data_IF_828237539359
#
_entry.id   IF_828237539359
#
_cell.length_a   1.000
_cell.length_b   1.000
_cell.length_c   1.000
_cell.angle_alpha   90.00
_cell.angle_beta   90.00
_cell.angle_gamma   90.00
#
_symmetry.space_group_name_H-M   'P 1'
#
loop_
_entity.id
_entity.type
_entity.pdbx_description
1 polymer ?
#
# COMPACT_ATOMS: atom_id res chain seq x y z
N UNK A 1 -24.54 12.16 -11.07
CA UNK A 1 -22.84 12.43 -11.37
C UNK A 1 -22.28 13.36 -9.87
N UNK A 2 -21.39 12.98 -9.88
CA UNK A 2 -20.26 13.37 -8.67
C UNK A 2 -19.81 15.15 -8.84
N UNK A 3 -19.48 15.21 -10.35
CA UNK A 3 -19.12 16.11 -10.72
C UNK A 3 -17.87 16.50 -10.24
N UNK A 4 -16.69 15.43 -10.08
CA UNK A 4 -15.46 15.54 -9.61
C UNK A 4 -15.71 16.18 -8.10
N UNK A 5 -16.38 16.33 -7.39
CA UNK A 5 -16.60 16.31 -5.71
C UNK A 5 -15.98 15.00 -4.90
N UNK A 6 -16.31 14.00 -5.34
CA UNK A 6 -15.18 12.76 -5.08
C UNK A 6 -13.92 12.67 -6.13
N UNK A 7 -13.01 13.11 -5.21
CA UNK A 7 -11.29 13.69 -5.54
C UNK A 7 -11.01 12.29 -5.60
N UNK A 8 -10.96 10.81 -6.35
CA UNK A 8 -10.37 10.12 -6.47
C UNK A 8 -9.63 10.00 -7.96
N UNK A 9 -8.43 9.75 -7.71
CA UNK A 9 -7.38 9.13 -8.71
C UNK A 9 -6.86 7.98 -8.77
N UNK A 10 -7.41 7.10 -9.89
CA UNK A 10 -7.14 6.14 -9.75
C UNK A 10 -6.67 5.28 -11.06
N UNK A 11 -5.45 4.42 -10.79
CA UNK A 11 -4.83 3.66 -12.16
C UNK A 11 -5.16 2.19 -11.86
N UNK A 12 -6.12 1.71 -12.46
CA UNK A 12 -7.13 0.51 -12.66
C UNK A 12 -6.24 -0.64 -13.50
N UNK A 13 -5.77 -1.39 -13.21
CA UNK A 13 -5.36 -2.41 -14.53
C UNK A 13 -5.39 -4.20 -14.15
N UNK A 14 -5.09 -4.53 -14.91
CA UNK A 14 -6.00 -6.18 -15.08
C UNK A 14 -5.29 -6.90 -15.92
N UNK A 15 -5.52 -8.24 -16.03
CA UNK A 15 -5.48 -9.20 -17.29
C UNK A 15 -6.61 -9.95 -17.48
N UNK A 16 -7.15 -9.98 -18.77
CA UNK A 16 -8.53 -10.37 -19.47
C UNK A 16 -8.01 -11.28 -20.34
N UNK A 17 -9.36 -11.36 -21.00
CA UNK A 17 -9.09 -12.48 -22.75
C UNK A 17 -8.32 -12.25 -23.71
N UNK A 18 -8.52 -10.44 -24.00
CA UNK A 18 -8.06 -10.14 -24.73
C UNK A 18 -6.61 -9.38 -24.04
N UNK A 19 -5.95 -9.34 -23.09
CA UNK A 19 -4.48 -9.52 -22.71
C UNK A 19 -4.28 -8.44 -21.28
N UNK A 20 -3.18 -7.66 -21.29
CA UNK A 20 -3.06 -6.72 -19.93
C UNK A 20 -3.59 -5.63 -20.46
N UNK A 21 -4.66 -4.90 -19.81
CA UNK A 21 -4.78 -3.74 -19.83
C UNK A 21 -4.40 -2.54 -18.43
N UNK A 22 -4.29 -1.21 -19.32
CA UNK A 22 -3.81 -0.49 -17.72
C UNK A 22 -4.74 0.90 -17.97
N UNK A 23 -5.45 1.37 -17.37
CA UNK A 23 -6.23 2.70 -17.34
C UNK A 23 -6.05 3.70 -16.31
N UNK A 24 -5.87 4.71 -16.51
CA UNK A 24 -5.52 5.98 -15.54
C UNK A 24 -7.91 6.31 -15.52
N UNK A 25 -8.08 6.68 -14.45
CA UNK A 25 -9.27 7.66 -14.25
C UNK A 25 -9.17 8.69 -13.05
N UNK A 26 -9.58 9.92 -13.50
CA UNK A 26 -9.46 10.88 -12.70
C UNK A 26 -11.04 11.72 -12.44
N UNK A 27 -10.66 12.02 -11.53
CA UNK A 27 -11.67 12.89 -10.41
C UNK A 27 -12.80 13.14 -11.72
N UNK A 28 -12.88 13.68 -12.54
CA UNK A 28 -14.02 14.41 -13.19
C UNK A 28 -14.32 13.33 -14.32
N UNK A 29 -13.79 12.28 -13.97
CA UNK A 29 -14.58 10.80 -14.68
C UNK A 29 -13.67 10.79 -16.60
N UNK A 30 -12.48 11.45 -16.84
CA UNK A 30 -11.87 11.26 -18.08
C UNK A 30 -11.21 9.55 -17.76
N UNK A 31 -10.67 9.05 -18.65
CA UNK A 31 -9.78 7.97 -18.47
C UNK A 31 -9.56 8.27 -19.58
N UNK A 32 -7.84 7.74 -19.30
CA UNK A 32 -6.51 7.38 -20.47
C UNK A 32 -6.43 5.81 -20.52
N UNK A 33 -6.05 5.48 -21.74
CA UNK A 33 -5.25 3.82 -21.77
C UNK A 33 -4.06 3.99 -22.42
N UNK A 34 -2.97 3.52 -21.23
CA UNK A 34 -1.56 3.91 -21.66
C UNK A 34 -0.64 2.56 -21.33
N UNK A 35 -0.14 2.50 -21.74
CA UNK A 35 1.51 0.98 -21.25
C UNK A 35 1.71 1.66 -20.11
N UNK A 36 2.12 2.79 -19.69
CA UNK A 36 2.59 3.08 -18.17
C UNK A 36 1.46 3.97 -18.19
N UNK A 37 1.49 3.96 -16.49
CA UNK A 37 0.74 5.17 -15.99
C UNK A 37 1.49 5.86 -14.36
N UNK A 38 1.71 7.24 -14.09
CA UNK A 38 1.66 7.57 -12.70
C UNK A 38 0.45 8.20 -12.37
N UNK A 39 0.48 8.62 -11.02
CA UNK A 39 -0.53 9.28 -9.93
C UNK A 39 -0.20 9.77 -8.79
N UNK A 40 -0.87 10.56 -8.09
CA UNK A 40 -0.29 10.68 -7.03
C UNK A 40 0.58 12.22 -7.29
N UNK A 41 1.16 12.39 -6.22
CA UNK A 41 2.41 14.08 -5.71
C UNK A 41 3.01 13.77 -6.21
N UNK A 42 3.64 12.41 -6.28
CA UNK A 42 5.00 12.19 -6.62
C UNK A 42 4.63 11.70 -7.86
N UNK A 43 3.92 11.77 -9.16
CA UNK A 43 3.99 11.32 -10.56
C UNK A 43 5.07 11.57 -11.33
N UNK A 44 5.38 12.96 -11.12
CA UNK A 44 6.44 13.64 -12.50
C UNK A 44 7.86 12.81 -12.14
N UNK A 45 8.18 12.84 -10.74
CA UNK A 45 9.37 12.11 -10.71
C UNK A 45 9.44 10.34 -10.87
N UNK A 46 8.14 9.66 -10.73
CA UNK A 46 8.14 8.69 -11.40
C UNK A 46 7.88 8.42 -13.11
N UNK A 47 7.43 9.76 -13.75
CA UNK A 47 7.32 9.37 -15.16
C UNK A 47 8.17 9.80 -15.56
N UNK A 48 9.38 10.51 -15.19
CA UNK A 48 10.81 10.86 -15.59
C UNK A 48 11.39 9.35 -15.93
N UNK A 49 11.25 8.38 -14.50
CA UNK A 49 12.02 7.15 -14.90
C UNK A 49 11.42 5.99 -15.70
N UNK A 50 9.63 6.30 -16.03
CA UNK A 50 9.21 5.64 -17.33
C UNK A 50 9.54 6.24 -18.44
N UNK A 51 9.57 7.26 -18.55
CA UNK A 51 9.82 7.84 -20.12
C UNK A 51 11.38 7.51 -20.66
N UNK A 52 12.10 7.13 -19.05
CA UNK A 52 13.83 7.37 -19.67
C UNK A 52 13.83 5.53 -19.96
N UNK A 53 13.43 4.77 -19.33
CA UNK A 53 13.80 3.53 -19.13
C UNK A 53 12.98 2.47 -19.61
N UNK A 54 11.59 2.42 -19.84
CA UNK A 54 10.67 2.00 -20.50
C UNK A 54 10.77 1.50 -22.03
N UNK A 55 10.54 0.11 -22.60
CA UNK A 55 10.41 -0.28 -23.78
C UNK A 55 9.45 -1.29 -23.44
N UNK A 56 9.01 -1.77 -24.68
CA UNK A 56 8.17 -2.83 -24.84
C UNK A 56 8.71 -4.15 -24.94
N UNK A 57 7.91 -5.20 -24.83
CA UNK A 57 8.50 -6.34 -24.09
C UNK A 57 9.58 -6.71 -23.29
N UNK A 58 9.28 -5.98 -22.01
CA UNK A 58 10.20 -6.64 -20.88
C UNK A 58 9.47 -7.55 -20.02
N UNK A 59 10.97 -8.34 -19.76
CA UNK A 59 10.44 -9.42 -18.59
C UNK A 59 9.84 -9.12 -17.33
N UNK A 60 9.21 -10.12 -16.59
CA UNK A 60 8.89 -9.96 -15.36
C UNK A 60 9.52 -9.22 -14.83
N UNK A 61 10.93 -9.84 -14.29
CA UNK A 61 12.12 -8.95 -13.65
C UNK A 61 12.49 -7.96 -13.80
N UNK A 62 12.55 -7.44 -14.63
CA UNK A 62 13.02 -5.94 -15.59
C UNK A 62 11.54 -4.90 -15.11
N UNK A 63 10.22 -5.21 -15.06
CA UNK A 63 9.46 -4.60 -14.92
C UNK A 63 9.31 -4.40 -13.79
N UNK A 64 9.23 -5.23 -12.29
CA UNK A 64 9.47 -5.01 -11.38
C UNK A 64 10.86 -4.31 -10.83
N UNK A 65 11.40 -4.55 -11.68
CA UNK A 65 13.07 -3.30 -11.32
C UNK A 65 12.34 -2.19 -11.09
N UNK A 66 11.86 -1.81 -12.75
CA UNK A 66 11.33 -0.25 -13.55
C UNK A 66 10.74 0.37 -12.27
N UNK A 67 9.21 -0.70 -12.16
CA UNK A 67 8.19 0.21 -11.58
C UNK A 67 9.00 0.50 -9.83
N UNK A 68 9.67 -0.49 -9.19
CA UNK A 68 10.09 -0.34 -7.77
C UNK A 68 11.41 0.95 -8.03
N UNK A 69 12.15 1.18 -8.89
CA UNK A 69 12.85 2.37 -9.22
C UNK A 69 12.00 3.62 -9.30
N UNK A 70 10.83 3.33 -10.32
CA UNK A 70 10.24 4.62 -10.25
C UNK A 70 9.38 5.34 -9.24
N UNK A 71 8.86 4.47 -8.42
CA UNK A 71 8.55 4.40 -6.68
C UNK A 71 9.72 5.11 -6.44
N UNK A 72 10.91 4.35 -5.93
CA UNK A 72 11.88 5.24 -5.44
C UNK A 72 12.16 6.82 -5.49
N UNK A 73 12.19 6.99 -7.21
CA UNK A 73 12.19 8.17 -7.69
C UNK A 73 11.22 9.07 -6.73
N UNK A 74 10.27 8.91 -6.77
CA UNK A 74 8.66 9.29 -6.61
C UNK A 74 8.79 9.54 -4.42
N UNK A 75 9.19 8.54 -4.10
CA UNK A 75 10.17 8.81 -2.40
C UNK A 75 10.90 9.80 -2.35
N UNK A 76 12.43 10.22 -3.19
CA UNK A 76 13.68 10.62 -2.89
C UNK A 76 13.01 12.22 -3.38
N UNK A 77 12.13 12.78 -4.08
CA UNK A 77 11.99 13.95 -4.66
C UNK A 77 10.40 14.08 -4.28
N UNK A 78 9.84 13.67 -3.73
CA UNK A 78 8.53 14.23 -3.25
C UNK A 78 8.29 14.07 -2.01
N UNK A 79 7.76 15.43 -1.43
CA UNK A 79 7.74 15.34 0.59
C UNK A 79 6.52 14.38 0.53
N UNK A 80 5.80 14.50 -0.10
CA UNK A 80 4.22 13.98 0.20
C UNK A 80 4.18 12.29 -0.21
N UNK A 81 5.41 11.80 -0.51
CA UNK A 81 5.26 10.53 -0.64
C UNK A 81 6.65 9.75 0.16
N UNK A 82 7.10 8.70 0.35
CA UNK A 82 7.69 8.04 1.50
C UNK A 82 7.48 6.73 2.06
N UNK A 83 7.88 6.06 2.97
CA UNK A 83 8.03 4.41 3.40
C UNK A 83 8.81 3.51 2.74
N UNK A 84 8.11 2.60 2.17
CA UNK A 84 8.54 1.44 1.56
C UNK A 84 7.60 1.52 0.40
N UNK A 85 7.96 0.52 -0.89
CA UNK A 85 7.86 0.05 -1.88
C UNK A 85 7.04 -1.19 -2.13
N UNK A 86 5.89 -0.93 -2.30
CA UNK A 86 5.01 -2.36 -2.37
C UNK A 86 4.64 -2.66 -3.79
N UNK A 87 4.45 -3.78 -4.36
CA UNK A 87 4.58 -4.23 -5.74
C UNK A 87 3.55 -5.20 -5.78
N UNK A 88 2.65 -5.33 -7.22
CA UNK A 88 1.30 -6.00 -7.16
C UNK A 88 1.68 -6.52 -8.57
N UNK A 89 2.53 -7.90 -9.14
CA UNK A 89 1.92 -8.32 -10.14
C UNK A 89 1.05 -9.44 -10.53
N UNK A 90 0.17 -8.88 -11.71
CA UNK A 90 -1.14 -9.40 -11.71
C UNK A 90 -0.37 -10.02 -13.54
N UNK A 91 -0.82 -11.17 -13.55
CA UNK A 91 -0.64 -11.92 -14.74
C UNK A 91 -1.65 -12.95 -15.37
N UNK A 92 -2.03 -13.80 -16.30
CA UNK A 92 -3.49 -14.76 -15.97
C UNK A 92 -3.22 -15.48 -15.42
N UNK A 93 -4.55 -15.34 -14.85
CA UNK A 93 -4.40 -16.54 -13.41
C UNK A 93 -4.32 -16.43 -12.33
N UNK A 94 -3.19 -15.23 -12.27
CA UNK A 94 -1.98 -15.46 -10.83
C UNK A 94 -2.13 -14.13 -10.87
N UNK A 95 -1.93 -13.50 -9.31
CA UNK A 95 -2.15 -12.58 -8.55
C UNK A 95 -0.43 -12.84 -8.02
N UNK A 96 0.13 -11.79 -7.43
CA UNK A 96 1.39 -12.14 -6.82
C UNK A 96 1.62 -10.12 -6.00
N UNK A 97 1.53 -10.88 -4.92
CA UNK A 97 1.97 -9.37 -3.71
C UNK A 97 2.89 -8.86 -2.89
N UNK A 98 3.65 -8.40 -3.03
CA UNK A 98 5.26 -8.19 -3.05
C UNK A 98 5.17 -6.46 -2.09
N UNK A 99 4.67 -7.01 -0.91
CA UNK A 99 4.43 -6.27 0.24
C UNK A 99 5.89 -5.64 0.75
N UNK A 100 6.59 -4.31 0.88
CA UNK A 100 7.62 -4.40 1.44
C UNK A 100 8.78 -4.40 0.63
N UNK A 101 8.51 -4.80 -1.01
CA UNK A 101 9.42 -5.30 -1.88
C UNK A 101 10.91 -4.36 -1.64
N UNK A 102 10.91 -2.76 -1.54
CA UNK A 102 12.34 -2.57 -0.73
C UNK A 102 11.33 -1.29 0.29
N UNK A 103 12.36 -1.16 1.21
CA UNK A 103 12.23 -0.62 2.47
C UNK A 103 13.51 0.82 2.45
N UNK A 104 13.39 1.54 1.58
CA UNK A 104 14.63 2.76 1.17
C UNK A 104 15.34 3.16 2.76
N UNK A 105 13.90 3.49 3.35
CA UNK A 105 14.80 4.70 4.68
C UNK A 105 13.59 3.64 5.74
N UNK A 106 15.49 2.88 6.63
CA UNK A 106 14.90 2.34 7.58
C UNK A 106 14.97 3.12 9.09
N UNK A 107 14.40 3.02 10.22
CA UNK A 107 14.22 4.21 11.18
C UNK A 107 15.66 3.69 11.35
N UNK A 108 16.60 4.51 11.55
CA UNK A 108 17.66 4.33 12.25
C UNK A 108 18.07 4.72 13.33
N UNK A 109 17.19 5.17 14.26
CA UNK A 109 17.29 5.65 15.48
C UNK A 109 16.26 5.16 16.28
N UNK A 110 15.97 4.48 17.23
CA UNK A 110 15.21 3.97 18.62
C UNK A 110 16.08 4.42 19.64
N UNK A 111 15.29 5.37 20.42
CA UNK A 111 15.94 5.21 21.84
C UNK A 111 15.81 4.03 22.95
N UNK A 112 16.72 3.20 23.10
CA UNK A 112 17.27 2.11 23.68
C UNK A 112 16.39 2.15 24.71
N UNK A 113 16.67 3.76 25.94
CA UNK A 113 15.81 3.42 27.03
C UNK A 113 14.68 3.91 26.92
N UNK A 114 14.27 4.12 25.85
CA UNK A 114 12.64 4.60 25.58
C UNK A 114 12.17 5.70 26.78
N UNK A 115 10.84 6.64 27.02
CA UNK A 115 10.76 7.06 27.66
C UNK A 115 9.55 6.37 28.77
N UNK A 116 10.39 6.71 30.03
CA UNK A 116 9.97 6.23 31.43
C UNK A 116 9.23 7.14 32.03
N UNK A 117 7.80 7.60 32.62
CA UNK A 117 7.02 8.91 33.41
C UNK A 117 7.13 8.02 34.35
N UNK A 118 7.61 8.73 35.73
CA UNK A 118 7.15 8.47 37.13
C UNK A 118 6.13 8.81 37.24
N UNK A 119 4.54 8.16 37.93
CA UNK A 119 3.48 8.52 37.94
C UNK A 119 3.39 9.37 39.06
N UNK A 120 4.17 10.64 39.12
CA UNK A 120 3.99 11.99 39.81
C UNK A 120 2.96 12.76 39.80
N UNK A 121 1.80 12.70 38.14
CA UNK A 121 0.90 13.52 38.03
C UNK A 121 -0.30 12.48 39.11
N UNK A 122 -1.17 13.41 39.73
CA UNK A 122 -1.92 13.45 40.78
C UNK A 122 -3.97 12.49 39.89
N UNK A 123 -3.86 11.51 40.12
CA UNK A 123 -4.82 11.39 39.08
C UNK A 123 -5.96 12.48 39.85
N UNK A 124 -7.10 12.75 39.60
CA UNK A 124 -8.12 13.68 40.16
C UNK A 124 -9.25 13.06 39.87
N UNK A 125 -9.54 11.53 39.23
CA UNK A 125 -10.55 10.44 39.49
C UNK A 125 -10.12 9.52 38.90
N UNK A 126 -10.37 8.43 39.99
CA UNK A 126 -10.43 6.92 39.41
C UNK A 126 -11.74 5.91 39.42
N UNK A 127 -12.16 6.17 38.61
CA UNK A 127 -13.39 5.02 38.62
C UNK A 127 -12.82 3.48 37.79
N UNK A 128 -13.31 2.14 38.85
CA UNK A 128 -13.09 0.93 37.76
C UNK A 128 -14.26 0.19 37.78
N UNK A 129 -14.62 -0.04 36.88
CA UNK A 129 -15.70 -0.86 36.49
C UNK A 129 -15.24 -2.14 35.73
N UNK A 130 -15.68 -2.86 37.25
CA UNK A 130 -15.28 -4.85 36.60
C UNK A 130 -15.85 -5.07 35.47
N UNK A 131 -15.28 -6.04 34.67
CA UNK A 131 -16.24 -6.53 33.49
C UNK A 131 -16.73 -7.58 34.07
N UNK A 132 -18.16 -7.90 33.29
CA UNK A 132 -19.20 -9.34 33.53
C UNK A 132 -18.66 -10.40 32.59
N UNK A 133 -18.35 -11.23 33.54
CA UNK A 133 -18.23 -12.61 32.79
C UNK A 133 -19.55 -12.78 32.20
N UNK A 134 -19.48 -12.90 30.53
CA UNK A 134 -20.57 -13.44 30.09
C UNK A 134 -20.60 -14.89 29.26
N UNK A 135 -19.78 -15.65 29.95
CA UNK A 135 -19.55 -17.03 29.26
C UNK A 135 -19.26 -17.86 30.42
N UNK A 136 -20.65 -19.05 31.06
CA UNK A 136 -20.43 -20.16 31.53
C UNK A 136 -19.69 -20.90 30.41
N UNK A 137 -17.94 -21.41 30.33
CA UNK A 137 -17.60 -22.40 29.49
C UNK A 137 -18.14 -23.57 29.88
N UNK A 138 -18.86 -24.10 28.92
CA UNK A 138 -19.30 -25.51 29.07
C UNK A 138 -18.63 -26.92 28.78
N UNK A 139 -17.68 -27.37 28.65
CA UNK A 139 -16.80 -28.48 28.55
C UNK A 139 -17.71 -29.10 27.65
N UNK A 140 -18.17 -29.05 26.39
CA UNK A 140 -18.39 -29.84 25.17
C UNK A 140 -17.31 -30.69 24.90
N UNK A 141 -17.51 -32.03 25.09
CA UNK A 141 -17.04 -33.38 25.38
C UNK A 141 -16.63 -33.22 23.89
N UNK A 142 -15.20 -33.64 23.32
CA UNK A 142 -14.49 -34.05 22.11
C UNK A 142 -15.16 -35.82 21.92
N UNK A 143 -15.97 -35.09 20.74
CA UNK A 143 -16.88 -36.54 20.01
C UNK A 143 -16.83 -35.82 18.58
N UNK A 144 -15.62 -35.82 17.87
CA UNK A 144 -15.51 -36.20 16.69
C UNK A 144 -15.38 -37.42 16.09
N UNK A 145 -16.29 -38.89 16.47
CA UNK A 145 -15.46 -39.60 15.70
C UNK A 145 -15.78 -40.18 14.30
N UNK A 146 -14.35 -40.17 13.39
CA UNK A 146 -14.39 -40.92 12.06
C UNK A 146 -14.53 -39.87 10.98
#
# INVERSE_FOLDING_TARGET
>A
SYQGHVSAALVLGGVDVAGPHLHTIYPHGSTDTLPFATMGSGSLAAMAIFESKYREGLSRDEGVKLVAEAICSGIFNDLGSGSNVDICVITKGKQEYLRNYMTPNPRTYVSEKGYSFTKKTEVLLTKITPLKELVQVIEGGDAMEE
#
